data_IF_714195918464
#
_entry.id   IF_714195918464
#
_cell.length_a   1.000
_cell.length_b   1.000
_cell.length_c   1.000
_cell.angle_alpha   90.00
_cell.angle_beta   90.00
_cell.angle_gamma   90.00
#
_symmetry.space_group_name_H-M   'P 1'
#
loop_
_entity.id
_entity.type
_entity.pdbx_description
1 polymer ?
#
# COMPACT_ATOMS: atom_id res chain seq x y z
N UNK A 1 -13.35 14.59 32.03
CA UNK A 1 -13.58 14.85 30.66
C UNK A 1 -13.29 14.55 29.40
N UNK A 2 -14.31 14.14 28.97
CA UNK A 2 -14.48 13.49 27.67
C UNK A 2 -13.72 14.31 26.61
N UNK A 3 -12.36 13.53 25.83
CA UNK A 3 -12.49 14.29 24.53
C UNK A 3 -13.08 13.41 23.28
N UNK A 4 -13.70 14.74 22.81
CA UNK A 4 -14.27 14.26 21.45
C UNK A 4 -13.61 14.09 20.63
N UNK A 5 -13.85 12.74 20.15
CA UNK A 5 -12.95 12.41 19.12
C UNK A 5 -13.61 13.16 17.90
N UNK A 6 -12.47 13.53 16.86
CA UNK A 6 -13.00 14.63 15.92
C UNK A 6 -13.44 13.55 14.56
N UNK A 7 -14.45 13.02 14.74
CA UNK A 7 -15.16 12.45 13.31
C UNK A 7 -14.08 12.41 11.99
N UNK A 8 -13.47 11.76 11.83
CA UNK A 8 -12.77 11.86 10.52
C UNK A 8 -13.48 11.27 9.19
N UNK A 9 -13.65 12.60 8.80
CA UNK A 9 -14.79 13.31 7.76
C UNK A 9 -13.91 11.96 6.75
N UNK A 10 -14.67 10.45 6.15
CA UNK A 10 -14.19 9.77 5.05
C UNK A 10 -15.02 10.22 4.10
N UNK A 11 -15.53 10.91 3.90
CA UNK A 11 -15.96 11.39 2.70
C UNK A 11 -14.71 12.42 1.86
N UNK A 12 -14.03 12.66 2.54
CA UNK A 12 -13.00 13.40 2.43
C UNK A 12 -11.80 12.76 1.67
N UNK A 13 -11.85 11.45 1.92
CA UNK A 13 -10.65 10.37 1.83
C UNK A 13 -10.81 9.92 -0.14
N UNK A 14 -11.52 10.27 -0.70
CA UNK A 14 -11.75 9.87 -2.02
C UNK A 14 -11.97 8.47 -1.86
N UNK A 15 -12.06 7.72 -3.30
CA UNK A 15 -12.66 6.54 -3.85
C UNK A 15 -11.64 5.70 -3.14
N UNK A 16 -12.40 4.24 -2.98
CA UNK A 16 -11.39 3.37 -1.98
C UNK A 16 -10.54 2.47 -3.86
N UNK A 17 -9.10 2.97 -3.64
CA UNK A 17 -8.21 2.55 -4.45
C UNK A 17 -7.37 1.31 -3.70
N UNK A 18 -7.43 1.40 -2.52
CA UNK A 18 -5.80 0.75 -1.88
C UNK A 18 -6.32 -0.76 -0.78
N UNK A 19 -5.47 -1.70 -1.18
CA UNK A 19 -5.90 -2.68 -0.48
C UNK A 19 -5.33 -2.70 0.70
N UNK A 20 -5.66 -3.48 1.37
CA UNK A 20 -5.60 -3.19 3.18
C UNK A 20 -4.39 -4.27 3.16
N UNK A 21 -4.04 -3.61 4.55
CA UNK A 21 -2.46 -4.41 4.81
C UNK A 21 -2.38 -6.04 4.82
N UNK A 22 -3.51 -6.39 5.55
CA UNK A 22 -3.62 -8.05 5.65
C UNK A 22 -4.14 -8.70 4.01
N UNK A 23 -4.69 -7.64 3.16
CA UNK A 23 -5.15 -8.30 1.95
C UNK A 23 -2.96 -8.35 1.06
N UNK A 24 -2.73 -7.07 1.17
CA UNK A 24 -1.58 -7.10 0.72
C UNK A 24 -0.51 -7.97 1.13
N UNK A 25 -0.42 -8.49 2.58
CA UNK A 25 0.41 -10.10 2.71
C UNK A 25 0.04 -10.81 2.45
N UNK A 26 -1.56 -11.36 2.31
CA UNK A 26 -1.90 -12.37 1.15
C UNK A 26 -1.23 -12.16 -0.46
N UNK A 27 -1.60 -10.76 -0.84
CA UNK A 27 -0.82 -11.08 -2.05
C UNK A 27 0.79 -11.29 -2.06
N UNK A 28 1.45 -11.15 -1.32
CA UNK A 28 2.56 -10.75 -1.18
C UNK A 28 3.30 -12.66 -0.69
N UNK A 29 2.03 -13.23 0.17
CA UNK A 29 2.39 -14.66 0.10
C UNK A 29 2.09 -15.30 -1.24
N UNK A 30 1.40 -15.28 -1.58
CA UNK A 30 0.65 -15.31 -3.18
C UNK A 30 1.90 -15.15 -4.27
N UNK A 31 2.63 -13.86 -3.98
CA UNK A 31 4.11 -14.24 -5.34
C UNK A 31 5.05 -14.86 -4.70
N UNK A 32 5.36 -15.09 -3.08
CA UNK A 32 6.10 -15.71 -2.95
C UNK A 32 6.05 -17.33 -2.92
N UNK A 33 4.56 -17.74 -3.11
CA UNK A 33 4.35 -19.43 -3.33
C UNK A 33 4.11 -19.85 -4.59
N UNK A 34 4.27 -18.31 -5.92
CA UNK A 34 4.27 -18.74 -7.29
C UNK A 34 6.42 -18.77 -7.27
N UNK A 35 6.74 -18.00 -6.69
CA UNK A 35 8.00 -17.66 -7.00
C UNK A 35 8.95 -19.04 -6.59
N UNK A 36 8.49 -19.49 -5.39
CA UNK A 36 9.11 -20.84 -4.88
C UNK A 36 8.63 -22.27 -5.45
N UNK A 37 7.51 -22.17 -6.36
CA UNK A 37 7.02 -23.73 -6.98
C UNK A 37 7.09 -22.73 -8.39
N UNK A 38 7.78 -21.89 -8.88
CA UNK A 38 7.81 -21.65 -10.44
C UNK A 38 7.10 -21.68 -11.40
N UNK A 39 5.92 -20.85 -10.63
CA UNK A 39 4.97 -20.54 -11.34
C UNK A 39 4.95 -19.43 -12.57
N UNK A 40 4.39 -19.94 -14.07
CA UNK A 40 4.56 -19.10 -14.90
C UNK A 40 3.43 -18.01 -14.50
N UNK A 41 2.25 -18.31 -13.93
CA UNK A 41 1.25 -17.70 -14.23
C UNK A 41 0.22 -18.09 -12.73
N UNK A 42 0.07 -17.24 -12.40
CA UNK A 42 -0.34 -16.86 -10.53
C UNK A 42 -2.22 -17.48 -10.87
N UNK A 43 -2.70 -18.29 -10.48
CA UNK A 43 -4.27 -18.77 -10.54
C UNK A 43 -4.77 -18.26 -9.64
N UNK A 44 -6.49 -18.26 -9.25
CA UNK A 44 -7.24 -18.00 -7.72
C UNK A 44 -6.99 -19.20 -7.33
N UNK A 45 -6.58 -20.39 -7.36
CA UNK A 45 -6.33 -21.43 -6.46
C UNK A 45 -5.50 -21.00 -5.72
N UNK A 46 -4.16 -20.26 -6.27
CA UNK A 46 -2.58 -20.03 -5.21
C UNK A 46 -3.10 -18.48 -4.04
N UNK A 47 -4.04 -17.75 -4.71
CA UNK A 47 -4.60 -16.98 -3.81
C UNK A 47 -5.19 -17.25 -2.54
N UNK A 48 -6.43 -18.19 -3.27
CA UNK A 48 -7.56 -18.89 -2.34
C UNK A 48 -6.60 -19.94 -1.41
N UNK A 49 -5.12 -21.10 -1.68
CA UNK A 49 -4.41 -21.02 -0.62
C UNK A 49 -3.62 -20.10 0.65
N UNK A 50 -2.97 -18.94 0.11
CA UNK A 50 -3.09 -18.03 1.23
C UNK A 50 -3.88 -17.18 1.44
N UNK A 51 -4.77 -16.75 1.07
CA UNK A 51 -5.90 -16.34 1.97
C UNK A 51 -6.40 -17.38 3.31
N UNK A 52 -6.48 -19.15 2.79
CA UNK A 52 -6.50 -19.49 3.89
C UNK A 52 -5.38 -19.61 5.22
N UNK A 53 -4.46 -19.71 4.72
CA UNK A 53 -3.41 -20.17 5.10
C UNK A 53 -2.77 -18.92 6.41
N UNK A 54 -3.17 -17.50 6.00
CA UNK A 54 -3.14 -16.51 6.79
C UNK A 54 -4.29 -16.51 7.74
N UNK A 55 -3.84 -16.25 8.82
CA UNK A 55 -4.19 -16.01 10.48
C UNK A 55 -5.90 -14.92 10.03
N UNK A 56 -6.39 -14.97 8.91
CA UNK A 56 -7.28 -14.24 8.67
C UNK A 56 -8.62 -14.62 9.29
N UNK A 57 -9.96 -13.36 9.16
CA UNK A 57 -11.33 -14.76 9.62
C UNK A 57 -12.00 -14.75 8.36
N UNK A 58 -11.22 -14.00 6.82
CA UNK A 58 -12.19 -14.43 5.62
C UNK A 58 -11.74 -16.10 5.58
N UNK A 59 -10.41 -15.90 5.59
CA UNK A 59 -10.03 -17.29 5.36
C UNK A 59 -10.39 -18.47 5.99
N UNK A 60 -10.60 -18.21 7.49
CA UNK A 60 -11.40 -19.54 8.49
C UNK A 60 -12.61 -19.24 8.24
N UNK A 61 -13.60 -18.29 7.42
CA UNK A 61 -15.35 -18.67 6.83
C UNK A 61 -14.96 -19.24 5.52
N UNK A 62 -13.83 -18.87 4.95
CA UNK A 62 -14.20 -20.18 3.40
C UNK A 62 -13.93 -21.31 3.54
N UNK A 63 -12.81 -21.84 4.71
CA UNK A 63 -12.44 -23.29 5.01
C UNK A 63 -11.99 -23.38 6.54
N UNK A 64 -13.32 -23.25 7.15
CA UNK A 64 -12.44 -23.62 8.90
C UNK A 64 -11.71 -24.94 9.04
N UNK A 65 -11.02 -24.67 9.81
CA UNK A 65 -10.07 -25.70 10.27
C UNK A 65 -9.25 -25.67 9.14
N UNK A 66 -9.62 -25.79 7.97
CA UNK A 66 -7.95 -26.17 6.78
C UNK A 66 -7.31 -25.64 7.21
N UNK A 67 -6.70 -24.32 7.28
CA UNK A 67 -5.23 -24.30 8.29
C UNK A 67 -4.44 -24.66 8.51
N UNK A 68 -5.27 -25.34 9.91
CA UNK A 68 -4.60 -26.26 10.96
C UNK A 68 -3.84 -27.92 10.17
N UNK A 69 -5.01 -28.14 9.39
CA UNK A 69 -4.80 -29.52 8.99
C UNK A 69 -3.84 -29.21 7.75
N UNK A 70 -3.66 -28.39 6.72
CA UNK A 70 -2.83 -27.87 5.32
C UNK A 70 -3.34 -28.83 4.29
N UNK A 71 -4.62 -28.99 4.37
CA UNK A 71 -5.39 -30.17 3.62
C UNK A 71 -5.76 -29.38 2.30
N UNK A 72 -6.35 -28.01 2.12
CA UNK A 72 -6.46 -27.32 0.99
C UNK A 72 -5.27 -27.37 0.37
N UNK A 73 -3.97 -26.44 0.73
CA UNK A 73 -2.96 -26.45 0.83
C UNK A 73 -2.18 -27.25 -0.21
N UNK A 74 -1.71 -28.64 0.62
CA UNK A 74 -1.21 -30.12 -0.05
C UNK A 74 -2.79 -30.44 -1.39
N UNK A 75 -3.85 -30.17 -1.48
CA UNK A 75 -4.63 -30.60 -2.37
C UNK A 75 -4.04 -29.58 -3.57
N UNK A 76 -3.89 -28.10 -3.27
CA UNK A 76 -3.70 -27.25 -4.62
C UNK A 76 -2.07 -27.50 -4.77
N UNK A 77 -1.46 -27.53 -4.01
CA UNK A 77 -0.12 -28.39 -4.22
C UNK A 77 0.10 -29.79 -5.22
N UNK A 78 -0.53 -30.62 -5.22
CA UNK A 78 -0.39 -31.92 -5.42
C UNK A 78 -1.02 -31.45 -6.95
N UNK A 79 -1.59 -30.90 -7.32
CA UNK A 79 -2.39 -30.87 -8.52
C UNK A 79 -1.87 -29.09 -9.33
N UNK A 80 -1.17 -28.58 -8.87
CA UNK A 80 -0.20 -27.45 -9.20
C UNK A 80 0.44 -27.95 -10.66
N UNK A 81 -0.23 -27.21 -12.10
CA UNK A 81 0.21 -27.58 -13.08
C UNK A 81 -0.34 -27.98 -13.93
N UNK A 82 -1.56 -28.80 -13.25
CA UNK A 82 -2.44 -30.46 -13.92
C UNK A 82 -3.92 -30.10 -13.86
N UNK A 83 -4.13 -30.13 -14.76
CA UNK A 83 -5.75 -30.48 -15.32
C UNK A 83 -6.85 -29.48 -14.25
N UNK A 84 -6.28 -28.13 -13.93
CA UNK A 84 -6.96 -26.78 -13.65
C UNK A 84 -8.10 -26.46 -15.14
N UNK A 85 -9.12 -25.90 -14.32
CA UNK A 85 -10.15 -25.06 -15.64
C UNK A 85 -9.08 -23.96 -15.77
N UNK A 86 -9.05 -23.71 -17.32
CA UNK A 86 -8.33 -22.42 -18.02
C UNK A 86 -9.23 -21.07 -17.03
N UNK A 87 -7.81 -20.22 -16.76
CA UNK A 87 -8.63 -19.01 -15.98
C UNK A 87 -8.24 -17.62 -16.75
N UNK A 88 -7.43 -18.18 -18.52
CA UNK A 88 -6.61 -17.45 -19.01
C UNK A 88 -7.45 -16.24 -19.81
N UNK A 89 -8.45 -17.02 -20.17
CA UNK A 89 -9.33 -15.76 -20.87
C UNK A 89 -10.73 -14.65 -19.61
N UNK A 90 -9.77 -13.49 -19.32
CA UNK A 90 -10.59 -12.90 -18.67
C UNK A 90 -12.35 -12.84 -19.03
N UNK A 91 -12.68 -13.19 -17.79
CA UNK A 91 -14.31 -12.61 -17.43
C UNK A 91 -14.00 -11.20 -17.50
N UNK A 92 -14.14 -10.50 -18.57
CA UNK A 92 -14.22 -9.12 -18.70
C UNK A 92 -15.42 -8.63 -17.44
N UNK A 93 -15.14 -8.17 -16.17
CA UNK A 93 -16.30 -7.21 -15.03
C UNK A 93 -15.79 -5.88 -16.38
N UNK A 94 -16.83 -5.22 -15.35
CA UNK A 94 -16.69 -3.99 -16.10
C UNK A 94 -16.19 -2.98 -15.21
N UNK A 95 -14.23 -3.33 -15.55
CA UNK A 95 -13.50 -2.47 -14.74
C UNK A 95 -13.27 -1.22 -15.86
N UNK A 96 -13.34 -0.11 -15.22
CA UNK A 96 -12.30 1.19 -15.92
C UNK A 96 -11.18 0.66 -15.99
N UNK A 97 -10.30 1.25 -17.06
CA UNK A 97 -9.02 1.36 -17.39
C UNK A 97 -8.03 1.93 -16.05
N UNK A 98 -8.93 2.11 -15.07
CA UNK A 98 -8.02 2.80 -14.00
C UNK A 98 -8.24 1.45 -12.86
N UNK A 99 -9.21 0.67 -13.00
CA UNK A 99 -9.23 -0.17 -11.84
C UNK A 99 -8.16 -1.37 -12.62
N UNK A 100 -8.06 -1.49 -13.46
CA UNK A 100 -7.20 -2.85 -14.16
C UNK A 100 -5.58 -2.46 -13.54
N UNK A 101 -5.28 -0.45 -13.66
CA UNK A 101 -3.59 -0.20 -13.70
C UNK A 101 -3.85 0.45 -11.65
N UNK A 102 -5.06 0.08 -11.28
CA UNK A 102 -4.72 -0.42 -9.64
C UNK A 102 -4.72 -1.39 -8.98
N UNK A 103 -5.10 -2.60 -9.70
CA UNK A 103 -5.09 -3.94 -9.61
C UNK A 103 -3.42 -4.04 -9.86
N UNK A 104 -3.06 -3.74 -11.22
CA UNK A 104 -1.40 -3.58 -11.20
C UNK A 104 -0.71 -3.28 -10.45
N UNK A 105 -0.98 -2.19 -10.17
CA UNK A 105 -0.64 -1.18 -9.29
C UNK A 105 -0.04 -2.44 -7.78
N UNK A 106 -1.33 -2.83 -7.07
CA UNK A 106 -0.90 -3.63 -5.70
C UNK A 106 -0.44 -4.94 -6.22
N UNK A 107 -0.52 -5.41 -7.56
CA UNK A 107 0.58 -6.84 -7.88
C UNK A 107 2.23 -6.25 -7.74
N UNK A 108 2.12 -5.23 -8.65
CA UNK A 108 3.92 -4.57 -8.48
C UNK A 108 4.49 -4.26 -6.95
N UNK A 109 3.18 -3.69 -6.31
CA UNK A 109 3.67 -3.75 -5.07
C UNK A 109 3.73 -4.68 -3.85
N UNK A 110 2.93 -6.08 -4.10
CA UNK A 110 3.64 -7.24 -3.45
C UNK A 110 4.57 -7.98 -3.88
N UNK A 111 5.24 -7.64 -5.26
CA UNK A 111 5.88 -8.05 -5.78
C UNK A 111 7.09 -7.55 -5.08
N UNK A 112 7.27 -6.30 -5.23
CA UNK A 112 8.58 -5.81 -4.16
C UNK A 112 8.80 -5.77 -2.81
N UNK A 113 7.21 -5.79 -1.63
CA UNK A 113 7.25 -6.40 -0.69
C UNK A 113 7.93 -7.36 -0.83
N UNK A 114 7.65 -8.63 -1.30
CA UNK A 114 8.52 -10.00 -1.09
C UNK A 114 9.75 -9.42 -1.85
N UNK A 115 10.30 -8.77 -2.63
CA UNK A 115 11.96 -8.35 -2.54
C UNK A 115 12.74 -7.75 -1.39
N UNK A 116 11.75 -6.90 -0.33
CA UNK A 116 11.93 -6.26 0.67
C UNK A 116 12.48 -7.18 1.59
N UNK A 117 12.17 -8.67 1.78
CA UNK A 117 12.27 -9.64 2.73
C UNK A 117 12.78 -10.88 2.60
N UNK A 118 13.13 -11.28 0.83
CA UNK A 118 13.72 -12.02 0.29
C UNK A 118 15.27 -11.85 0.48
N UNK A 119 16.16 -12.91 1.18
CA UNK A 119 17.41 -13.15 0.42
C UNK A 119 18.05 -14.08 -0.60
N UNK A 120 17.15 -14.54 -1.28
CA UNK A 120 17.42 -15.12 -2.63
C UNK A 120 17.20 -14.55 -3.69
N UNK A 121 18.18 -14.69 -4.73
CA UNK A 121 17.81 -13.83 -5.99
C UNK A 121 16.58 -14.11 -7.00
N UNK A 122 16.05 -13.10 -6.83
CA UNK A 122 14.63 -12.39 -7.35
C UNK A 122 14.58 -12.28 -9.03
N UNK A 123 13.52 -13.18 -9.35
CA UNK A 123 13.06 -12.97 -10.64
C UNK A 123 12.84 -11.80 -11.34
N UNK A 124 13.44 -11.47 -12.63
CA UNK A 124 13.52 -10.16 -12.95
C UNK A 124 12.09 -9.07 -13.20
N UNK A 125 10.95 -10.05 -12.93
CA UNK A 125 9.67 -9.60 -12.68
C UNK A 125 8.73 -10.23 -12.10
N UNK A 126 7.50 -9.84 -11.80
CA UNK A 126 6.55 -10.36 -11.23
C UNK A 126 6.00 -11.28 -11.77
N UNK A 127 5.49 -12.66 -11.20
CA UNK A 127 4.65 -13.63 -11.96
C UNK A 127 3.29 -12.94 -12.99
N UNK A 128 2.99 -13.44 -13.83
CA UNK A 128 2.00 -13.23 -14.35
C UNK A 128 0.59 -13.94 -14.00
N UNK A 129 -0.68 -12.65 -13.86
CA UNK A 129 -1.33 -12.97 -13.06
C UNK A 129 -2.30 -13.88 -14.01
N UNK A 130 -3.08 -14.86 -13.71
CA UNK A 130 -4.10 -15.33 -14.60
C UNK A 130 -5.46 -14.03 -14.84
N UNK A 131 -5.95 -14.49 -15.78
CA UNK A 131 -7.60 -13.73 -16.01
C UNK A 131 -8.21 -13.75 -15.54
N UNK A 132 -8.18 -15.34 -14.22
CA UNK A 132 -9.56 -15.77 -13.43
C UNK A 132 -8.49 -14.59 -12.02
N UNK A 133 -7.75 -14.88 -11.64
CA UNK A 133 -7.01 -14.08 -10.66
C UNK A 133 -6.90 -12.20 -10.31
N UNK A 134 -7.10 -11.83 -11.80
CA UNK A 134 -7.24 -10.14 -12.39
C UNK A 134 -8.49 -9.88 -12.09
N UNK A 135 -9.53 -10.99 -12.55
CA UNK A 135 -11.19 -10.30 -12.14
C UNK A 135 -11.36 -10.68 -11.00
N UNK A 136 -10.97 -11.49 -10.39
CA UNK A 136 -11.22 -11.78 -8.91
C UNK A 136 -10.88 -10.51 -8.02
N UNK A 137 -9.57 -9.55 -8.26
CA UNK A 137 -8.91 -9.15 -7.58
C UNK A 137 -9.92 -7.53 -8.15
N UNK A 138 -10.07 -7.49 -9.55
CA UNK A 138 -11.06 -5.92 -9.96
C UNK A 138 -12.70 -6.34 -9.42
N UNK A 139 -13.02 -7.71 -9.07
CA UNK A 139 -14.58 -7.68 -7.89
C UNK A 139 -14.54 -7.30 -6.58
N UNK A 140 -13.15 -7.36 -6.15
CA UNK A 140 -13.05 -7.34 -4.91
C UNK A 140 -13.26 -5.65 -4.47
N UNK A 141 -12.38 -5.35 -5.41
CA UNK A 141 -12.36 -3.66 -5.70
C UNK A 141 -13.69 -2.72 -5.89
N UNK A 142 -14.29 -3.13 -6.84
CA UNK A 142 -15.68 -2.96 -7.21
C UNK A 142 -16.77 -3.33 -5.96
N UNK A 143 -16.30 -4.23 -5.29
CA UNK A 143 -17.14 -4.32 -3.84
C UNK A 143 -16.93 -3.79 -2.57
N UNK A 144 -15.52 -3.48 -2.60
CA UNK A 144 -15.10 -2.30 -1.73
C UNK A 144 -16.03 -1.18 -1.63
N UNK A 145 -15.73 -0.71 -3.14
CA UNK A 145 -16.78 0.57 -3.92
C UNK A 145 -18.17 0.77 -3.65
N UNK A 146 -18.63 -0.01 -3.82
CA UNK A 146 -20.01 -0.18 -3.47
C UNK A 146 -20.44 0.00 -1.81
N UNK A 147 -19.72 -0.80 -1.00
CA UNK A 147 -20.01 -0.77 0.49
C UNK A 147 -19.21 0.90 0.75
N UNK A 148 -18.64 1.42 0.02
CA UNK A 148 -17.77 2.11 0.37
C UNK A 148 -17.37 2.64 1.87
N UNK A 149 -15.83 1.27 1.77
CA UNK A 149 -15.05 1.26 2.20
C UNK A 149 -13.72 2.15 2.24
N UNK A 150 -12.90 2.40 3.20
CA UNK A 150 -11.44 2.88 2.96
C UNK A 150 -10.74 2.29 1.78
N UNK A 151 -11.07 0.61 2.30
CA UNK A 151 -10.28 0.09 1.67
C UNK A 151 -10.33 -1.69 1.01
N UNK A 152 -9.92 -2.23 0.32
CA UNK A 152 -10.02 -3.49 -0.04
C UNK A 152 -9.97 -4.29 1.26
N UNK A 153 -10.45 -5.13 1.51
CA UNK A 153 -10.32 -6.61 2.49
C UNK A 153 -10.43 -7.73 2.65
N UNK A 154 -9.74 -8.27 3.18
CA UNK A 154 -10.01 -10.18 2.89
C UNK A 154 -11.37 -10.63 2.76
N UNK A 155 -12.29 -10.33 3.01
CA UNK A 155 -13.77 -10.92 2.82
C UNK A 155 -13.66 -10.21 1.07
N UNK A 156 -13.46 -9.14 1.02
CA UNK A 156 -13.97 -9.16 -0.42
C UNK A 156 -13.00 -9.75 -1.37
N UNK A 157 -11.99 -10.06 -1.23
CA UNK A 157 -11.14 -11.01 -1.59
C UNK A 157 -11.63 -11.95 -1.59
N UNK A 158 -12.35 -12.67 -0.56
CA UNK A 158 -13.12 -13.82 -0.11
C UNK A 158 -14.02 -13.94 -0.67
N UNK A 159 -15.46 -13.09 -0.91
CA UNK A 159 -16.77 -13.02 -1.62
C UNK A 159 -15.79 -13.15 -3.45
N UNK A 160 -15.15 -12.21 -3.59
CA UNK A 160 -14.90 -12.79 -4.97
C UNK A 160 -14.47 -14.33 -5.70
N UNK A 161 -13.50 -15.07 -4.68
CA UNK A 161 -13.42 -16.13 -4.73
C UNK A 161 -14.52 -16.87 -5.04
N UNK A 162 -15.64 -16.79 -4.63
CA UNK A 162 -16.74 -17.52 -4.08
C UNK A 162 -17.58 -17.31 -5.43
N UNK A 163 -17.85 -16.22 -6.01
CA UNK A 163 -18.82 -15.91 -6.65
C UNK A 163 -18.34 -16.20 -8.21
N UNK A 164 -16.60 -16.15 -8.26
CA UNK A 164 -16.30 -16.15 -9.62
C UNK A 164 -16.59 -17.61 -10.21
N UNK A 165 -17.56 -17.47 -11.66
CA UNK A 165 -17.61 -18.59 -12.04
C UNK A 165 -16.54 -19.28 -12.65
N UNK A 166 -16.16 -21.02 -12.99
CA UNK A 166 -15.36 -21.18 -13.63
C UNK A 166 -13.80 -20.83 -13.54
N UNK A 167 -14.03 -20.62 -11.57
CA UNK A 167 -12.36 -20.45 -11.38
C UNK A 167 -11.40 -21.64 -10.93
N UNK A 168 -10.40 -21.62 -10.66
CA UNK A 168 -9.64 -23.07 -10.52
C UNK A 168 -9.66 -22.89 -8.45
N UNK A 169 -10.20 -21.84 -7.70
CA UNK A 169 -10.34 -21.45 -6.47
C UNK A 169 -12.04 -22.32 -6.21
N UNK A 170 -12.86 -22.06 -7.00
CA UNK A 170 -14.00 -22.85 -7.14
C UNK A 170 -14.25 -24.32 -7.32
N UNK A 171 -12.75 -25.04 -8.41
CA UNK A 171 -12.91 -26.02 -8.50
C UNK A 171 -12.42 -26.72 -7.47
N UNK A 172 -11.59 -26.06 -6.53
CA UNK A 172 -10.75 -26.59 -5.54
C UNK A 172 -11.40 -26.59 -4.58
N UNK A 173 -12.37 -25.98 -4.04
CA UNK A 173 -13.50 -25.79 -3.13
C UNK A 173 -14.43 -27.08 -3.33
N UNK A 174 -14.81 -26.92 -4.40
CA UNK A 174 -15.81 -28.38 -5.06
C UNK A 174 -15.49 -29.49 -4.83
N UNK A 175 -14.06 -29.92 -5.61
CA UNK A 175 -12.96 -30.53 -5.24
C UNK A 175 -13.15 -31.52 -3.85
N UNK A 176 -13.29 -30.59 -2.84
CA UNK A 176 -13.04 -30.53 -1.41
C UNK A 176 -13.80 -30.88 -0.42
N UNK A 177 -15.33 -30.53 -1.50
CA UNK A 177 -16.57 -30.63 -0.92
C UNK A 177 -16.79 -29.34 0.19
N UNK A 178 -16.20 -28.38 0.19
CA UNK A 178 -16.46 -27.12 1.21
C UNK A 178 -17.77 -27.01 0.44
N UNK A 179 -18.74 -26.33 1.71
CA UNK A 179 -20.18 -25.93 1.30
C UNK A 179 -20.01 -24.01 1.28
N UNK A 180 -19.69 -23.38 -0.18
CA UNK A 180 -19.77 -22.40 -0.69
C UNK A 180 -21.06 -21.62 -0.39
N UNK A 181 -21.97 -22.14 0.20
CA UNK A 181 -23.19 -21.21 0.43
C UNK A 181 -23.06 -20.83 1.98
N UNK A 182 -22.75 -21.82 2.55
CA UNK A 182 -22.36 -22.00 4.23
C UNK A 182 -21.23 -20.98 4.15
N UNK A 183 -20.36 -20.84 3.20
CA UNK A 183 -18.93 -20.35 3.51
C UNK A 183 -19.64 -18.84 3.19
N UNK A 184 -20.23 -18.35 2.31
CA UNK A 184 -20.68 -17.08 1.66
C UNK A 184 -21.89 -16.39 3.45
N UNK A 185 -22.97 -17.54 3.86
CA UNK A 185 -23.56 -17.15 5.43
C UNK A 185 -22.14 -16.40 6.42
N UNK A 186 -21.04 -17.28 6.45
CA UNK A 186 -20.13 -17.08 7.28
C UNK A 186 -19.63 -15.43 6.83
N UNK A 187 -19.62 -15.10 6.04
CA UNK A 187 -18.81 -13.87 5.33
C UNK A 187 -20.31 -12.55 5.79
N UNK A 188 -21.00 -13.28 5.56
CA UNK A 188 -22.47 -12.07 5.98
C UNK A 188 -22.48 -11.82 7.36
N UNK A 189 -21.91 -12.71 8.02
CA UNK A 189 -21.73 -12.39 9.69
C UNK A 189 -20.39 -11.40 10.21
N UNK A 190 -19.43 -11.69 9.06
CA UNK A 190 -18.60 -11.11 9.32
C UNK A 190 -18.67 -9.49 8.98
N UNK A 191 -19.48 -9.12 7.51
CA UNK A 191 -19.81 -8.24 7.41
C UNK A 191 -20.70 -7.62 8.17
N UNK A 192 -21.64 -7.93 8.79
CA UNK A 192 -22.68 -7.97 10.17
C UNK A 192 -22.07 -7.34 11.41
N UNK A 193 -20.88 -7.90 11.84
CA UNK A 193 -20.06 -7.32 12.60
C UNK A 193 -19.27 -6.26 12.33
N UNK A 194 -18.64 -6.01 11.39
CA UNK A 194 -17.29 -5.11 10.76
C UNK A 194 -18.11 -3.86 10.93
N UNK A 195 -19.69 -3.57 10.66
CA UNK A 195 -20.30 -2.09 10.99
C UNK A 195 -20.69 -1.74 12.02
N UNK A 196 -19.92 -2.76 12.97
CA UNK A 196 -20.06 -2.22 14.59
C UNK A 196 -18.60 -1.55 15.01
N UNK A 197 -17.40 -1.76 14.14
CA UNK A 197 -16.37 -1.00 14.08
C UNK A 197 -16.24 -0.02 13.56
N UNK A 198 -15.53 0.45 13.87
CA UNK A 198 -15.40 2.15 13.01
C UNK A 198 -13.82 1.52 12.23
N UNK A 199 -13.61 1.16 11.45
CA UNK A 199 -12.68 0.57 10.34
C UNK A 199 -11.18 1.30 10.06
N UNK A 200 -9.97 1.26 11.22
CA UNK A 200 -9.10 2.18 10.98
C UNK A 200 -7.71 1.52 10.52
N UNK A 201 -7.76 0.74 9.49
CA UNK A 201 -6.41 0.06 8.41
C UNK A 201 -5.84 1.37 8.48
N UNK A 202 -4.17 0.28 9.03
CA UNK A 202 -2.86 0.84 9.04
C UNK A 202 -2.14 1.11 8.16
N UNK A 203 -1.60 1.74 7.52
CA UNK A 203 -0.35 1.32 6.28
C UNK A 203 0.96 1.17 6.55
N UNK A 204 1.44 0.39 5.92
CA UNK A 204 2.71 0.15 5.68
C UNK A 204 3.90 1.32 6.71
N UNK A 205 3.62 2.85 6.42
CA UNK A 205 4.10 3.45 6.90
C UNK A 205 3.89 3.85 7.98
N UNK A 206 2.71 3.61 8.37
CA UNK A 206 2.34 3.86 9.93
C UNK A 206 2.51 2.99 10.43
N UNK A 207 2.35 1.66 10.13
CA UNK A 207 3.03 0.78 10.91
C UNK A 207 4.53 0.90 11.14
N UNK A 208 5.43 0.93 10.61
CA UNK A 208 6.60 1.87 10.63
C UNK A 208 7.05 2.48 11.98
N UNK A 209 6.13 3.58 11.81
CA UNK A 209 6.09 4.29 12.82
C UNK A 209 5.60 3.90 14.25
N UNK A 210 4.61 3.06 13.98
CA UNK A 210 4.44 2.60 15.54
C UNK A 210 5.51 1.24 16.05
N UNK A 211 5.77 0.19 15.11
CA UNK A 211 6.81 0.10 15.18
C UNK A 211 8.63 0.51 16.01
N UNK A 212 8.32 1.84 15.22
CA UNK A 212 9.38 2.79 15.76
C UNK A 212 9.06 3.51 17.20
N UNK A 213 8.07 3.47 17.80
CA UNK A 213 7.55 4.01 18.82
C UNK A 213 7.00 5.23 18.46
N UNK A 214 7.05 5.88 17.44
CA UNK A 214 6.60 7.57 17.07
C UNK A 214 5.34 7.36 17.16
N UNK A 215 4.46 7.02 16.82
CA UNK A 215 2.92 6.63 17.15
C UNK A 215 2.19 5.43 17.82
N UNK A 216 2.06 6.07 19.01
CA UNK A 216 0.98 5.16 19.97
C UNK A 216 2.60 4.44 20.83
N UNK A 217 1.58 3.39 21.48
CA UNK A 217 1.96 2.45 22.08
C UNK A 217 2.47 0.93 21.51
N UNK A 218 3.09 0.25 20.69
CA UNK A 218 2.78 -0.67 20.41
C UNK A 218 4.64 -1.72 20.41
N UNK A 219 4.91 -2.51 20.54
CA UNK A 219 6.11 -3.75 20.41
C UNK A 219 6.94 -3.49 21.45
N UNK A 220 7.63 -4.40 21.62
CA UNK A 220 8.47 -5.14 22.74
C UNK A 220 9.61 -3.96 22.52
N UNK A 221 10.24 -3.94 23.86
CA UNK A 221 11.30 -2.92 23.94
C UNK A 221 12.56 -3.13 22.46
N UNK A 222 12.91 -4.33 22.90
CA UNK A 222 14.26 -4.69 21.51
C UNK A 222 13.94 -4.05 20.33
N UNK A 223 12.53 -4.49 19.65
CA UNK A 223 12.39 -4.02 18.11
C UNK A 223 12.36 -2.43 18.39
N UNK A 224 11.57 -1.85 19.67
CA UNK A 224 11.93 -0.55 19.62
C UNK A 224 13.00 0.33 19.42
N UNK A 225 14.08 -0.94 20.12
CA UNK A 225 15.39 -0.14 20.11
C UNK A 225 16.21 -0.55 18.45
N UNK A 226 15.72 -1.56 17.74
CA UNK A 226 16.87 -1.92 17.00
C UNK A 226 16.03 -1.03 15.69
N UNK A 227 14.51 -0.65 15.92
CA UNK A 227 13.70 0.55 14.71
C UNK A 227 14.34 1.53 15.25
N UNK A 228 14.61 1.80 15.91
CA UNK A 228 14.92 3.39 16.31
C UNK A 228 16.47 3.26 16.12
N UNK A 229 17.48 2.81 15.95
CA UNK A 229 18.93 2.00 15.36
C UNK A 229 18.76 2.57 14.04
N UNK A 230 17.86 1.62 13.05
CA UNK A 230 17.67 1.53 12.20
C UNK A 230 17.44 2.80 11.77
N UNK A 231 16.31 3.32 11.74
CA UNK A 231 16.30 4.94 11.51
C UNK A 231 16.98 5.79 11.84
N UNK A 232 17.85 5.50 13.03
CA UNK A 232 18.89 6.62 12.98
C UNK A 232 20.16 6.42 12.21
N UNK A 233 20.05 5.32 11.48
CA UNK A 233 21.43 4.77 11.12
C UNK A 233 21.34 5.14 9.51
N UNK A 234 20.23 5.26 8.81
CA UNK A 234 19.73 5.09 7.32
C UNK A 234 19.55 6.14 6.94
N UNK A 235 18.71 7.05 7.49
CA UNK A 235 18.70 9.03 7.27
C UNK A 235 17.78 10.00 8.22
N UNK A 236 19.29 10.03 8.97
CA UNK A 236 18.67 11.04 10.06
C UNK A 236 18.50 11.44 10.98
N UNK A 237 17.86 9.76 11.25
CA UNK A 237 17.04 10.34 13.17
C UNK A 237 15.77 10.54 12.85
N UNK A 238 15.07 10.79 11.58
CA UNK A 238 13.45 11.19 11.51
C UNK A 238 13.07 9.98 11.09
N UNK A 239 12.03 9.28 11.75
CA UNK A 239 11.33 8.30 11.79
C UNK A 239 9.61 8.62 10.49
N UNK A 240 9.80 9.82 10.41
CA UNK A 240 8.77 10.46 9.63
C UNK A 240 9.10 10.25 8.35
N UNK A 241 10.56 10.98 8.20
CA UNK A 241 11.20 10.64 6.77
C UNK A 241 11.38 9.71 6.20
N UNK A 242 11.81 8.59 7.20
CA UNK A 242 11.97 6.84 7.17
C UNK A 242 10.36 6.39 6.15
N UNK A 243 9.80 6.68 6.61
CA UNK A 243 7.91 6.33 6.32
C UNK A 243 8.13 6.85 5.27
N UNK A 244 8.04 8.17 5.34
CA UNK A 244 7.85 8.58 3.75
C UNK A 244 8.77 8.49 2.43
N UNK A 245 9.92 8.17 2.93
CA UNK A 245 10.69 7.66 2.07
C UNK A 245 10.22 6.24 1.12
N UNK A 246 9.54 5.54 2.39
CA UNK A 246 8.79 4.31 2.39
C UNK A 246 8.29 4.25 1.52
N UNK A 247 7.15 5.59 2.23
CA UNK A 247 6.07 5.85 0.99
C UNK A 247 6.62 5.92 -0.21
N UNK A 248 7.22 6.88 -0.81
CA UNK A 248 7.60 7.20 -2.09
C UNK A 248 7.81 6.01 -2.77
N UNK A 249 8.96 5.10 -2.52
CA UNK A 249 9.23 3.97 -2.98
C UNK A 249 8.10 3.03 -3.48
N UNK A 250 7.11 2.93 -2.36
CA UNK A 250 6.25 2.47 -2.74
C UNK A 250 5.06 3.26 -4.08
N UNK A 251 5.36 4.70 -3.96
CA UNK A 251 4.68 5.31 -5.03
C UNK A 251 4.96 5.07 -6.07
N UNK A 252 6.26 5.00 -6.61
CA UNK A 252 7.51 4.73 -7.39
C UNK A 252 6.71 3.52 -8.20
N UNK A 253 6.93 2.07 -7.34
CA UNK A 253 6.71 0.84 -7.66
C UNK A 253 5.33 1.27 -8.25
N UNK A 254 4.36 1.51 -7.62
CA UNK A 254 2.82 1.31 -7.68
C UNK A 254 2.69 1.64 -9.08
N UNK A 255 3.83 2.61 -9.79
CA UNK A 255 3.98 3.30 -11.38
C UNK A 255 4.71 2.96 -11.84
N UNK A 256 4.81 1.53 -11.87
CA UNK A 256 6.17 0.90 -12.66
C UNK A 256 7.48 1.23 -12.46
N UNK A 257 8.22 2.09 -11.49
CA UNK A 257 9.29 2.67 -11.75
C UNK A 257 10.08 1.77 -10.51
N UNK A 258 11.21 1.62 -10.46
CA UNK A 258 12.21 0.83 -9.85
C UNK A 258 12.97 2.04 -9.05
N UNK A 259 12.71 3.11 -9.28
CA UNK A 259 13.36 4.74 -8.72
C UNK A 259 12.36 5.89 -8.51
N UNK A 260 12.88 6.16 -7.56
CA UNK A 260 11.42 7.49 -6.49
C UNK A 260 12.14 8.25 -6.88
N UNK A 261 11.49 8.99 -7.90
CA UNK A 261 11.90 10.37 -8.20
C UNK A 261 11.40 11.66 -7.25
N UNK A 262 11.82 13.08 -7.13
CA UNK A 262 11.10 13.95 -6.56
C UNK A 262 9.72 14.45 -6.03
N UNK A 263 8.82 13.85 -7.06
CA UNK A 263 7.24 13.77 -7.27
C UNK A 263 7.22 12.79 -6.02
N UNK A 264 7.58 11.26 -6.09
CA UNK A 264 7.18 10.22 -5.33
C UNK A 264 7.88 10.91 -3.80
N UNK A 265 8.52 11.36 -3.57
CA UNK A 265 8.83 12.07 -1.67
C UNK A 265 7.60 12.95 -1.59
N UNK A 266 6.91 13.74 -2.48
CA UNK A 266 6.00 14.71 -2.35
C UNK A 266 4.55 13.66 -2.11
N UNK A 267 4.10 12.77 -3.33
CA UNK A 267 2.97 11.64 -2.77
C UNK A 267 3.45 10.89 -1.71
N UNK A 268 4.61 10.53 -1.51
CA UNK A 268 4.57 10.18 0.30
C UNK A 268 4.73 10.53 1.39
N UNK A 269 4.85 12.28 1.09
CA UNK A 269 4.37 12.74 2.31
C UNK A 269 2.81 13.23 2.83
N UNK A 270 1.93 12.93 1.21
CA UNK A 270 0.57 13.05 1.18
C UNK A 270 0.49 11.61 1.43
N UNK A 271 0.82 10.92 1.25
CA UNK A 271 0.17 8.89 1.40
C UNK A 271 0.52 8.82 2.56
N UNK A 272 1.25 9.38 3.50
CA UNK A 272 1.77 8.94 5.47
C UNK A 272 0.68 9.66 5.89
N UNK A 273 0.20 11.35 5.46
CA UNK A 273 -0.79 11.82 6.44
C UNK A 273 -2.07 11.14 5.99
N UNK A 274 -2.47 11.05 4.68
CA UNK A 274 -3.54 10.44 4.93
C UNK A 274 -3.70 9.04 5.82
N UNK A 275 -2.55 8.00 5.19
CA UNK A 275 -2.63 7.02 6.25
C UNK A 275 -2.63 7.34 7.70
N UNK A 276 -2.35 8.32 8.38
CA UNK A 276 -2.52 8.31 9.67
C UNK A 276 -3.76 8.65 9.86
N UNK A 277 -4.21 9.48 9.07
CA UNK A 277 -5.83 10.40 9.60
C UNK A 277 -6.88 8.79 9.23
N UNK A 278 -6.31 8.46 8.24
CA UNK A 278 -7.21 6.86 8.21
C UNK A 278 -7.25 5.53 9.34
N UNK A 279 -6.35 5.77 9.94
CA UNK A 279 -5.63 4.93 10.95
C UNK A 279 -6.37 5.65 12.29
N UNK A 280 -6.94 7.03 12.58
CA UNK A 280 -6.93 7.89 13.58
C UNK A 280 -5.87 7.65 14.33
N UNK A 281 -4.56 8.09 13.27
CA UNK A 281 -3.15 8.38 14.29
C UNK A 281 -2.78 9.58 14.33
N UNK A 282 -2.04 10.45 15.09
CA UNK A 282 -1.76 11.65 14.77
C UNK A 282 0.06 11.67 15.54
N UNK A 283 1.03 12.40 14.73
CA UNK A 283 2.13 12.75 15.46
C UNK A 283 2.05 13.03 16.82
N UNK A 284 3.14 13.00 17.21
CA UNK A 284 3.30 13.62 18.65
C UNK A 284 3.77 15.16 18.74
N UNK A 285 2.99 15.96 19.49
CA UNK A 285 3.14 17.14 19.99
C UNK A 285 4.56 17.99 19.22
N UNK A 286 5.69 16.81 19.68
CA UNK A 286 7.14 17.38 19.50
C UNK A 286 7.50 17.30 17.97
N UNK A 287 7.01 16.45 17.27
CA UNK A 287 6.98 16.05 15.76
C UNK A 287 6.05 17.16 14.61
N UNK A 288 5.02 17.47 15.38
CA UNK A 288 3.68 17.82 14.53
C UNK A 288 4.58 19.43 13.66
N UNK A 289 5.11 20.24 14.40
CA UNK A 289 5.67 21.46 13.67
C UNK A 289 6.41 20.86 12.60
N UNK A 290 7.49 20.20 12.72
CA UNK A 290 8.55 20.02 11.78
C UNK A 290 7.64 19.20 10.33
N UNK A 291 6.61 18.58 10.97
CA UNK A 291 6.20 17.56 9.72
C UNK A 291 4.36 18.07 9.25
N UNK A 292 4.18 19.31 9.38
CA UNK A 292 3.41 20.04 9.13
C UNK A 292 3.41 20.35 7.75
N UNK A 293 4.00 19.86 6.81
CA UNK A 293 3.91 19.89 5.10
C UNK A 293 2.53 19.72 4.24
N UNK A 294 2.03 18.41 4.87
CA UNK A 294 0.73 17.79 4.51
C UNK A 294 -0.04 19.43 4.86
N UNK A 295 -0.51 19.70 6.07
CA UNK A 295 -1.46 20.47 6.24
C UNK A 295 -1.10 21.82 5.39
N UNK A 296 -0.39 22.67 4.94
CA UNK A 296 0.30 23.22 4.02
C UNK A 296 -0.24 22.85 2.73
N UNK A 297 0.17 21.89 1.97
CA UNK A 297 -0.65 21.38 1.02
C UNK A 297 -1.84 21.53 0.98
N UNK A 298 -2.40 21.04 1.75
CA UNK A 298 -4.03 21.38 1.81
C UNK A 298 -4.78 22.59 2.06
N UNK A 299 -4.37 23.31 2.75
CA UNK A 299 -4.47 25.16 2.43
C UNK A 299 -4.20 25.43 1.40
N UNK A 300 -3.57 25.05 0.50
CA UNK A 300 -3.24 25.73 -0.96
C UNK A 300 -3.47 24.27 -2.31
N UNK A 301 -4.80 23.88 -1.37
CA UNK A 301 -5.71 23.39 -2.69
C UNK A 301 -5.02 21.69 -2.80
N UNK A 302 -3.45 21.42 -3.00
CA UNK A 302 -2.92 20.11 -3.36
C UNK A 302 -3.80 19.38 -2.62
N UNK A 303 -3.95 17.79 -3.00
CA UNK A 303 -4.69 16.34 -2.49
C UNK A 303 -4.14 15.63 -3.58
N UNK A 304 -3.75 14.53 -2.50
CA UNK A 304 -3.22 13.60 -3.18
C UNK A 304 -3.88 13.13 -4.15
N UNK A 305 -5.04 12.50 -4.32
CA UNK A 305 -5.95 12.00 -5.50
C UNK A 305 -5.31 13.13 -6.67
N UNK A 306 -5.86 14.16 -6.91
CA UNK A 306 -5.65 14.91 -7.60
C UNK A 306 -3.89 15.01 -8.51
N UNK A 307 -3.12 14.69 -7.34
CA UNK A 307 -1.77 14.72 -7.76
C UNK A 307 -1.17 13.20 -8.13
N UNK A 308 -1.74 12.35 -7.53
CA UNK A 308 -1.65 11.36 -8.18
C UNK A 308 -1.88 11.20 -9.51
N UNK A 309 -3.20 11.50 -10.35
CA UNK A 309 -3.62 11.40 -11.47
C UNK A 309 -2.58 12.10 -12.56
N UNK A 310 -2.47 13.38 -11.94
CA UNK A 310 -1.38 14.33 -12.60
C UNK A 310 -0.17 13.89 -12.89
N UNK A 311 0.67 12.97 -11.98
CA UNK A 311 1.85 12.43 -12.01
C UNK A 311 1.85 10.95 -12.94
N UNK A 312 0.94 10.44 -12.81
CA UNK A 312 1.09 9.18 -13.57
C UNK A 312 1.12 9.17 -15.09
N UNK A 313 0.28 10.18 -15.55
CA UNK A 313 0.36 10.45 -17.05
C UNK A 313 1.86 10.66 -17.83
N UNK A 314 2.32 11.33 -17.12
CA UNK A 314 3.48 12.15 -18.06
C UNK A 314 4.93 10.68 -18.10
N UNK A 315 4.71 9.80 -16.43
CA UNK A 315 5.66 8.99 -16.10
C UNK A 315 6.03 7.70 -17.02
N UNK A 316 4.50 7.00 -17.46
CA UNK A 316 3.97 6.01 -18.21
C UNK A 316 5.05 6.02 -19.62
N UNK A 317 5.79 7.32 -20.12
CA UNK A 317 6.27 7.19 -21.30
C UNK A 317 7.42 7.09 -20.97
N UNK A 318 8.31 7.07 -19.79
CA UNK A 318 9.24 6.86 -20.03
C UNK A 318 10.25 5.67 -19.28
N UNK A 319 9.19 4.53 -19.20
CA UNK A 319 9.99 3.46 -18.28
C UNK A 319 9.95 1.91 -19.27
N UNK A 320 10.89 2.59 -20.38
CA UNK A 320 10.91 1.10 -21.33
C UNK A 320 12.89 1.14 -20.92
N UNK A 321 13.51 1.32 -20.07
CA UNK A 321 14.72 1.86 -19.83
C UNK A 321 15.62 0.84 -18.45
N UNK A 322 16.20 -0.28 -19.07
CA UNK A 322 16.93 -0.99 -18.32
C UNK A 322 16.36 -1.49 -16.49
N UNK A 323 15.89 -2.62 -16.62
CA UNK A 323 15.19 -3.03 -14.97
C UNK A 323 16.87 -3.73 -14.24
N UNK A 324 17.30 -2.14 -13.90
CA UNK A 324 18.70 -2.75 -12.83
C UNK A 324 18.28 -3.50 -11.80
N UNK A 325 19.64 -4.59 -11.68
CA UNK A 325 18.96 -5.40 -10.22
C UNK A 325 19.37 -5.06 -9.06
N UNK A 326 18.16 -4.26 -8.72
CA UNK A 326 17.46 -3.92 -7.58
C UNK A 326 16.68 -4.05 -6.42
N UNK A 327 16.94 -5.12 -5.63
CA UNK A 327 16.27 -4.97 -4.60
C UNK A 327 15.26 -4.35 -3.75
N UNK A 328 15.26 -3.14 -3.90
CA UNK A 328 14.51 -1.78 -3.45
C UNK A 328 13.90 -0.62 -4.43
N UNK A 329 13.11 -0.01 -4.16
CA UNK A 329 13.18 1.50 -4.92
C UNK A 329 14.13 2.11 -4.31
N UNK A 330 15.38 2.68 -5.22
CA UNK A 330 16.40 3.84 -4.68
C UNK A 330 15.71 4.63 -5.31
N UNK A 331 16.37 5.87 -4.10
CA UNK A 331 15.83 7.38 -4.48
C UNK A 331 16.94 7.17 -5.77
N UNK A 332 16.25 8.58 -6.84
CA UNK A 332 17.11 8.95 -7.89
C UNK A 332 17.58 10.01 -7.37
N UNK A 333 18.84 10.48 -8.10
CA UNK A 333 19.54 10.88 -7.43
C UNK A 333 19.47 12.78 -7.44
N UNK A 334 18.31 13.08 -7.91
CA UNK A 334 17.21 14.47 -7.67
C UNK A 334 16.81 14.26 -6.15
N UNK A 335 16.44 12.96 -5.79
CA UNK A 335 15.28 12.65 -4.81
C UNK A 335 16.53 12.74 -3.74
N UNK A 336 17.67 11.87 -3.99
CA UNK A 336 18.95 11.88 -2.69
C UNK A 336 18.78 13.88 -2.89
N UNK A 337 19.44 14.72 -3.16
CA UNK A 337 19.41 15.72 -3.64
C UNK A 337 18.56 16.76 -3.11
N UNK A 338 17.37 16.38 -2.85
CA UNK A 338 16.26 16.67 -2.32
C UNK A 338 16.05 16.67 -0.72
N UNK A 339 16.61 15.45 -0.31
CA UNK A 339 16.24 14.67 1.20
C UNK A 339 17.98 15.31 2.16
N UNK A 340 19.12 15.25 1.11
CA UNK A 340 20.09 15.72 1.51
C UNK A 340 19.83 17.93 2.01
N UNK A 341 19.32 18.27 1.03
CA UNK A 341 18.99 19.69 1.17
C UNK A 341 17.91 20.22 2.22
N UNK A 342 16.73 18.94 2.20
CA UNK A 342 15.94 19.38 3.64
C UNK A 342 16.74 18.95 4.63
N UNK A 343 18.28 18.12 4.99
CA UNK A 343 19.00 17.89 5.84
C UNK A 343 19.34 19.35 6.50
N UNK A 344 20.39 20.08 5.14
CA UNK A 344 20.94 21.32 5.73
C UNK A 344 19.81 22.23 6.29
N UNK A 345 18.60 22.31 5.71
CA UNK A 345 18.03 23.43 6.09
C UNK A 345 17.41 23.43 7.40
N UNK A 346 17.08 21.84 7.92
CA UNK A 346 16.66 21.67 8.94
C UNK A 346 18.14 22.12 9.94
N UNK A 347 18.96 21.73 9.47
CA UNK A 347 20.60 22.41 10.27
C UNK A 347 20.59 23.97 10.62
N UNK A 348 20.49 24.51 9.42
CA UNK A 348 20.69 26.06 9.60
C UNK A 348 19.78 26.50 10.54
N UNK A 349 18.24 25.79 10.70
CA UNK A 349 17.05 26.37 11.56
C UNK A 349 17.66 26.18 12.80
N UNK A 350 18.25 25.49 13.09
CA UNK A 350 18.63 24.47 14.57
C UNK A 350 17.33 23.94 15.14
N UNK A 351 16.70 23.21 13.86
CA UNK A 351 15.88 22.28 14.08
C UNK A 351 16.23 21.12 14.92
N UNK A 352 15.28 20.53 15.75
CA UNK A 352 15.42 19.23 16.82
C UNK A 352 15.19 18.22 15.80
N UNK A 353 14.40 17.87 14.33
CA UNK A 353 14.69 16.99 13.46
C UNK A 353 13.88 17.46 12.36
N UNK A 354 14.74 16.94 11.31
CA UNK A 354 14.38 16.79 9.97
C UNK A 354 13.12 15.98 9.95
N UNK A 355 12.14 17.44 9.16
CA UNK A 355 10.68 16.87 8.93
C UNK A 355 10.30 17.23 7.75
N UNK A 356 9.06 16.70 7.74
CA UNK A 356 8.62 17.14 6.45
C UNK A 356 8.65 18.55 5.62
N UNK A 357 8.43 19.78 6.45
CA UNK A 357 8.50 20.92 6.08
C UNK A 357 9.71 21.34 5.36
N UNK A 358 10.93 20.80 5.88
CA UNK A 358 12.56 20.83 5.10
C UNK A 358 12.39 20.38 3.64
N UNK A 359 11.74 19.23 3.61
CA UNK A 359 12.12 18.37 2.68
C UNK A 359 10.66 18.84 1.73
N UNK A 360 9.65 19.88 1.92
CA UNK A 360 8.62 20.30 1.11
C UNK A 360 9.42 21.33 0.70
N UNK A 361 10.37 22.29 0.99
CA UNK A 361 10.70 23.00 0.66
C UNK A 361 12.07 22.76 -0.16
N UNK A 362 12.52 21.85 -0.02
CA UNK A 362 13.60 21.25 -0.61
C UNK A 362 12.95 21.06 -2.07
N UNK A 363 11.78 20.02 -2.40
CA UNK A 363 10.97 19.63 -3.64
C UNK A 363 10.66 20.70 -4.31
N UNK A 364 10.36 22.33 -3.43
CA UNK A 364 10.10 23.17 -4.67
C UNK A 364 11.34 24.08 -5.23
N UNK A 365 12.23 23.77 -5.09
CA UNK A 365 13.16 23.72 -6.54
C UNK A 365 13.89 22.27 -7.18
N UNK A 366 12.44 21.56 -7.12
CA UNK A 366 12.87 20.58 -8.43
C UNK A 366 11.87 21.38 -9.47
N UNK A 367 12.20 21.15 -10.17
CA UNK A 367 11.18 21.57 -11.86
C UNK A 367 10.19 20.72 -11.90
N UNK A 368 10.01 19.89 -11.75
CA UNK A 368 8.96 18.90 -11.80
C UNK A 368 7.74 19.05 -10.90
N UNK A 369 8.37 18.91 -9.92
CA UNK A 369 7.81 19.33 -8.68
C UNK A 369 6.77 20.48 -8.72
N UNK A 370 7.58 21.57 -9.48
CA UNK A 370 7.52 22.87 -8.68
C UNK A 370 5.69 22.73 -10.34
N UNK A 371 6.31 22.33 -11.05
CA UNK A 371 5.42 22.49 -12.72
C UNK A 371 4.45 21.82 -12.05
N UNK A 372 4.40 20.38 -11.48
CA UNK A 372 2.75 19.36 -10.99
C UNK A 372 2.00 20.47 -10.09
N UNK A 373 3.14 21.23 -8.70
CA UNK A 373 1.97 21.72 -7.99
C UNK A 373 1.31 22.92 -8.79
N UNK A 374 2.00 24.02 -9.56
CA UNK A 374 1.48 24.83 -10.82
C UNK A 374 -0.04 23.94 -11.61
N UNK A 375 0.36 22.71 -11.78
CA UNK A 375 -1.04 22.57 -12.61
C UNK A 375 -2.22 22.69 -11.64
N UNK A 376 -2.00 22.07 -10.59
CA UNK A 376 -3.06 22.16 -9.47
C UNK A 376 -3.08 23.19 -8.76
N UNK A 377 -2.89 24.56 -9.69
CA UNK A 377 -3.38 25.53 -9.20
C UNK A 377 -2.64 26.10 -7.71
N UNK A 378 -1.52 25.25 -7.60
CA UNK A 378 -1.06 25.77 -5.96
C UNK A 378 -0.12 26.89 -6.30
N UNK A 379 -0.38 28.08 -5.52
CA UNK A 379 0.42 29.43 -5.59
C UNK A 379 1.97 29.16 -4.85
N UNK A 380 2.68 28.95 -5.58
CA UNK A 380 3.82 28.21 -5.29
C UNK A 380 5.06 29.54 -4.33
N UNK A 381 4.56 30.69 -4.62
CA UNK A 381 5.29 31.87 -4.07
C UNK A 381 4.64 32.26 -2.53
N UNK A 382 3.17 32.12 -2.30
CA UNK A 382 2.81 32.01 -1.16
C UNK A 382 2.55 30.09 -0.21
N UNK A 383 2.91 29.35 -1.16
CA UNK A 383 3.52 28.39 -0.72
C UNK A 383 4.72 28.43 0.50
N UNK A 384 5.63 28.66 -0.61
CA UNK A 384 6.91 28.72 0.14
C UNK A 384 7.23 30.27 1.11
N UNK A 385 6.68 31.26 1.03
CA UNK A 385 6.42 32.40 2.38
C UNK A 385 5.84 31.64 3.45
N UNK A 386 4.91 30.86 3.35
CA UNK A 386 4.42 30.26 4.08
C UNK A 386 5.32 28.91 4.64
N UNK A 387 5.97 28.47 4.20
CA UNK A 387 6.73 27.62 4.63
C UNK A 387 7.80 28.03 5.34
N UNK A 388 8.35 29.09 4.81
CA UNK A 388 9.37 30.17 5.38
C UNK A 388 9.04 30.71 6.97
N UNK A 389 7.72 30.99 6.96
CA UNK A 389 7.21 31.35 8.09
C UNK A 389 6.87 30.15 9.15
N UNK A 390 7.06 28.76 8.96
CA UNK A 390 6.88 28.03 10.24
C UNK A 390 7.98 27.85 11.06
N UNK A 391 7.41 28.09 12.31
CA UNK A 391 8.60 27.78 13.29
C UNK A 391 9.31 26.68 13.87
N UNK A 392 10.29 26.19 12.86
CA UNK A 392 11.02 25.16 13.08
C UNK A 392 10.98 24.27 11.84
N UNK A 393 10.66 25.56 10.88
CA UNK A 393 11.04 25.06 9.25
C UNK A 393 12.26 25.56 8.38
#
# INVERSE_FOLDING_TARGET
MGQRGTTVDLAGLGVTTEFEPDVMEVLVATVRRAVRSELACVGTDTLLEQLVMEDSEAGAAIAPGMRKSGGLSGFIQARAGRGWVSEDEAHGGPGAEADEAEVDAAWREAWWRFGLGSREEIPAGPPAMSGGMRSCLLHALASARAEGTVSVRGRHVARALLELPDSRAREALLLRRLDTAEAVTRLDRLDAGAEAEEERPESYGVLLLRRAGTVGRSGNRLSRAFTSWTAQSGLNGSPVLFAVNVEAGRQAVRCGRDVAEPVDLLLGVLALDRALAVAGRSLPEGLTEANAAPAVLRRHGVRQVSLVASAVAPLAAVSAGDAGEGKRARLSAAAERAVAVARLRAAERESPTVGTVHLLSALLDDAHVAELLAAEQADLAALRAELDGLPGA
#
